data_IF_928454975953
#
_entry.id   IF_928454975953
#
_cell.length_a   1.000
_cell.length_b   1.000
_cell.length_c   1.000
_cell.angle_alpha   90.00
_cell.angle_beta   90.00
_cell.angle_gamma   90.00
#
_symmetry.space_group_name_H-M   'P 1'
#
loop_
_entity.id
_entity.type
_entity.pdbx_description
1 polymer ?
#
# COMPACT_ATOMS: atom_id res chain seq x y z
N UNK A 1 -26.02 -14.39 19.53
CA UNK A 1 -26.42 -14.14 18.07
C UNK A 1 -24.87 -13.47 18.03
N UNK A 2 -24.70 -13.61 16.31
CA UNK A 2 -23.43 -13.12 15.53
C UNK A 2 -23.59 -12.18 14.93
N UNK A 3 -22.50 -10.74 15.51
CA UNK A 3 -22.58 -9.48 14.92
C UNK A 3 -22.73 -9.25 14.01
N UNK A 4 -23.43 -8.71 13.03
CA UNK A 4 -23.92 -8.24 11.77
C UNK A 4 -23.01 -7.01 11.39
N UNK A 5 -21.70 -6.90 10.55
CA UNK A 5 -21.61 -5.97 10.32
C UNK A 5 -21.39 -5.58 8.08
N UNK A 6 -21.68 -4.05 8.66
CA UNK A 6 -22.15 -3.21 7.28
C UNK A 6 -20.67 -2.82 6.75
N UNK A 7 -19.75 -2.92 5.35
CA UNK A 7 -18.80 -2.73 5.26
C UNK A 7 -19.03 -1.56 3.89
N UNK A 8 -18.51 -0.27 3.74
CA UNK A 8 -18.39 0.70 3.22
C UNK A 8 -16.95 0.76 2.51
N UNK A 9 -16.76 0.45 1.20
CA UNK A 9 -15.60 0.89 0.48
C UNK A 9 -15.68 0.69 -1.10
N UNK A 10 -14.25 1.20 -1.36
CA UNK A 10 -13.92 0.48 -2.93
C UNK A 10 -13.87 -0.54 -3.28
N UNK A 11 -15.03 -1.61 -3.72
CA UNK A 11 -14.65 -2.62 -4.31
C UNK A 11 -14.10 -3.10 -5.57
N UNK A 12 -14.81 -1.83 -6.85
CA UNK A 12 -14.49 -2.01 -7.56
C UNK A 12 -15.76 -3.50 -8.52
N UNK A 13 -16.58 -3.82 -7.77
CA UNK A 13 -17.37 -4.67 -8.68
C UNK A 13 -17.55 -4.30 -10.02
N UNK A 14 -17.38 -5.55 -11.03
CA UNK A 14 -17.34 -5.52 -12.52
C UNK A 14 -16.19 -4.38 -13.09
N UNK A 15 -15.27 -4.00 -12.52
CA UNK A 15 -13.79 -3.12 -13.03
C UNK A 15 -13.08 -4.45 -13.25
N UNK A 16 -11.82 -4.01 -14.21
CA UNK A 16 -10.74 -5.21 -14.58
C UNK A 16 -9.87 -4.66 -13.74
N UNK A 17 -9.75 -3.50 -13.59
CA UNK A 17 -8.31 -2.74 -13.14
C UNK A 17 -8.48 -2.34 -11.34
N UNK A 18 -8.22 -2.98 -10.79
CA UNK A 18 -7.64 -2.92 -9.35
C UNK A 18 -6.81 -1.92 -9.24
N UNK A 19 -6.77 -0.88 -7.97
CA UNK A 19 -6.20 0.04 -7.41
C UNK A 19 -5.70 -0.21 -6.00
N UNK A 20 -4.51 0.05 -5.42
CA UNK A 20 -4.54 0.19 -4.02
C UNK A 20 -5.58 -0.13 -2.69
N UNK A 21 -6.45 1.33 -3.36
CA UNK A 21 -7.74 1.01 -2.69
C UNK A 21 -8.97 -0.04 -2.38
N UNK A 22 -8.59 -0.54 -3.72
CA UNK A 22 -9.52 -1.68 -3.87
C UNK A 22 -9.23 -2.78 -3.28
N UNK A 23 -7.52 -3.01 -3.28
CA UNK A 23 -7.15 -4.37 -3.20
C UNK A 23 -7.13 -4.24 -1.17
N UNK A 24 -7.10 -3.06 -0.46
CA UNK A 24 -7.14 -3.12 0.61
C UNK A 24 -8.36 -3.06 1.01
N UNK A 25 -9.52 -2.65 0.70
CA UNK A 25 -10.68 -2.75 0.53
C UNK A 25 -10.97 -4.01 1.03
N UNK A 26 -10.39 -5.01 -0.36
CA UNK A 26 -11.19 -6.39 -0.54
C UNK A 26 -10.40 -7.25 0.69
N UNK A 27 -9.05 -6.90 0.90
CA UNK A 27 -8.74 -7.72 1.67
C UNK A 27 -9.12 -7.83 2.88
N UNK A 28 -9.35 -6.49 4.02
CA UNK A 28 -9.96 -6.31 5.13
C UNK A 28 -11.19 -6.63 5.13
N UNK A 29 -12.23 -6.89 3.60
CA UNK A 29 -13.36 -7.64 3.95
C UNK A 29 -13.27 -9.16 3.93
N UNK A 30 -12.03 -9.48 2.81
CA UNK A 30 -11.98 -10.94 2.82
C UNK A 30 -11.89 -11.64 4.34
N UNK A 31 -11.02 -10.46 5.69
CA UNK A 31 -10.33 -11.12 6.87
C UNK A 31 -11.78 -11.02 7.69
N UNK A 32 -12.96 -10.03 7.88
CA UNK A 32 -13.44 -9.74 8.26
C UNK A 32 -14.73 -11.19 8.25
N UNK A 33 -14.72 -11.71 7.08
CA UNK A 33 -15.77 -12.81 6.03
C UNK A 33 -15.45 -14.07 7.54
N UNK A 34 -14.17 -14.21 6.91
CA UNK A 34 -13.20 -15.41 7.44
C UNK A 34 -13.67 -14.97 9.72
N UNK A 35 -13.39 -14.21 10.17
CA UNK A 35 -13.69 -14.08 10.95
C UNK A 35 -15.34 -14.05 11.72
N UNK A 36 -16.00 -13.37 10.60
CA UNK A 36 -16.99 -13.29 11.11
C UNK A 36 -18.52 -14.47 10.75
N UNK A 37 -17.98 -14.82 9.57
CA UNK A 37 -18.84 -15.83 8.70
C UNK A 37 -18.96 -14.60 7.55
N UNK A 38 -19.29 -15.70 6.37
CA UNK A 38 -19.55 -14.25 4.75
C UNK A 38 -21.23 -14.19 4.93
N UNK A 39 -22.30 -14.34 6.11
CA UNK A 39 -23.35 -14.26 5.64
C UNK A 39 -24.14 -12.83 7.22
N UNK A 40 -22.83 -12.68 7.91
CA UNK A 40 -22.63 -11.56 8.71
C UNK A 40 -22.32 -10.64 8.62
N UNK A 41 -21.44 -10.26 7.10
CA UNK A 41 -20.53 -9.21 6.32
C UNK A 41 -21.28 -9.11 5.30
N UNK A 42 -22.16 -7.47 5.52
CA UNK A 42 -22.97 -7.09 4.17
C UNK A 42 -21.58 -5.82 3.64
N UNK A 43 -21.65 -6.05 2.27
CA UNK A 43 -20.67 -5.26 1.63
C UNK A 43 -21.57 -4.13 0.61
N UNK A 44 -20.87 -2.50 0.56
CA UNK A 44 -21.57 -1.94 0.17
C UNK A 44 -20.57 -1.65 -0.65
N UNK A 45 -20.85 -1.18 -2.24
CA UNK A 45 -19.81 -0.38 -2.65
C UNK A 45 -19.86 0.99 -3.24
N UNK A 46 -18.73 1.77 -2.65
CA UNK A 46 -18.83 3.29 -2.83
C UNK A 46 -17.91 3.88 -4.17
N UNK A 47 -17.77 2.66 -5.61
CA UNK A 47 -17.24 2.80 -6.69
C UNK A 47 -18.80 3.65 -7.20
N UNK A 48 -18.91 4.24 -8.40
CA UNK A 48 -19.85 4.88 -9.06
C UNK A 48 -19.76 6.17 -9.72
N UNK A 49 -20.77 6.77 -10.53
CA UNK A 49 -21.06 7.83 -11.41
C UNK A 49 -21.41 8.91 -10.36
N UNK A 50 -22.61 10.28 -10.78
CA UNK A 50 -22.89 11.15 -9.70
C UNK A 50 -24.15 10.21 -9.22
N UNK A 51 -25.24 10.05 -9.83
CA UNK A 51 -25.71 9.27 -8.63
C UNK A 51 -25.58 8.47 -7.36
N UNK A 52 -24.14 8.66 -7.65
CA UNK A 52 -23.77 7.66 -6.27
C UNK A 52 -23.60 7.95 -4.44
N UNK A 53 -24.16 9.65 -4.92
CA UNK A 53 -24.37 9.75 -3.46
C UNK A 53 -25.36 9.52 -2.79
N UNK A 54 -26.70 9.74 -3.57
CA UNK A 54 -28.17 9.27 -3.18
C UNK A 54 -27.79 7.59 -2.91
N UNK A 55 -27.55 6.66 -4.03
CA UNK A 55 -26.83 5.29 -3.85
C UNK A 55 -26.27 5.11 -1.86
N UNK A 56 -25.59 5.79 -2.05
CA UNK A 56 -24.65 5.66 -0.60
C UNK A 56 -25.33 6.57 0.85
N UNK A 57 -26.57 7.40 0.50
CA UNK A 57 -26.76 7.68 1.93
C UNK A 57 -28.10 6.31 2.14
N UNK A 58 -28.94 5.91 0.85
CA UNK A 58 -29.40 4.71 1.02
C UNK A 58 -29.51 3.64 1.75
N UNK A 59 -28.13 3.29 1.27
CA UNK A 59 -26.71 1.81 1.75
C UNK A 59 -26.46 2.22 3.03
N UNK A 60 -26.11 3.18 3.67
CA UNK A 60 -25.79 4.07 5.22
C UNK A 60 -27.15 3.99 5.72
N UNK A 61 -28.30 4.06 5.64
CA UNK A 61 -29.78 3.97 6.30
C UNK A 61 -30.29 2.76 6.41
N UNK A 62 -29.97 1.66 5.28
CA UNK A 62 -29.89 0.18 5.34
C UNK A 62 -28.93 -0.25 6.07
N UNK A 63 -27.92 -0.17 5.78
CA UNK A 63 -26.86 -1.01 7.05
C UNK A 63 -27.01 -0.53 8.32
N UNK A 64 -27.42 0.62 8.54
CA UNK A 64 -27.67 1.15 9.85
C UNK A 64 -29.29 0.90 10.33
N UNK A 65 -29.73 -0.37 10.17
CA UNK A 65 -30.98 -1.34 10.22
C UNK A 65 -30.69 -2.38 10.47
N UNK A 66 -29.81 -2.95 9.81
CA UNK A 66 -29.41 -4.30 9.45
C UNK A 66 -28.33 -4.49 10.21
N UNK A 67 -26.82 -3.87 10.49
CA UNK A 67 -25.77 -3.89 11.41
C UNK A 67 -25.91 -3.32 12.41
N UNK A 68 -24.89 -3.92 13.56
CA UNK A 68 -24.93 -3.30 14.36
C UNK A 68 -23.67 -2.99 14.45
N UNK A 69 -22.56 -3.25 14.01
CA UNK A 69 -21.34 -2.41 13.78
C UNK A 69 -21.39 -1.80 12.36
N UNK A 70 -20.58 -0.76 11.92
CA UNK A 70 -19.88 -0.63 10.22
C UNK A 70 -18.74 -0.56 10.36
N UNK A 71 -18.09 -0.99 8.98
CA UNK A 71 -16.37 -0.73 9.04
C UNK A 71 -16.39 0.49 7.48
N UNK A 72 -15.79 1.84 7.58
CA UNK A 72 -16.06 2.51 7.00
C UNK A 72 -14.39 2.46 6.13
N UNK A 73 -14.31 2.11 4.64
CA UNK A 73 -12.78 2.49 3.96
C UNK A 73 -13.09 3.02 2.80
N UNK A 74 -12.72 4.50 2.95
CA UNK A 74 -12.96 5.43 1.99
C UNK A 74 -12.04 6.32 1.81
N UNK A 75 -11.95 6.57 0.37
CA UNK A 75 -10.77 7.86 0.10
C UNK A 75 -11.79 9.68 0.17
N UNK A 76 -10.90 10.51 0.21
CA UNK A 76 -11.18 11.84 0.66
C UNK A 76 -12.48 12.46 0.01
N UNK A 77 -13.13 11.79 -1.03
CA UNK A 77 -14.55 12.18 -1.67
C UNK A 77 -15.75 11.52 -0.80
N UNK A 78 -15.42 10.14 -0.45
CA UNK A 78 -16.07 9.70 0.68
C UNK A 78 -16.50 9.53 1.66
N UNK A 79 -15.77 10.29 2.66
CA UNK A 79 -15.19 10.66 3.98
C UNK A 79 -16.36 11.92 3.98
N UNK A 80 -16.02 12.96 3.04
CA UNK A 80 -16.87 14.33 3.02
C UNK A 80 -18.22 13.83 2.86
N UNK A 81 -18.99 12.65 2.30
CA UNK A 81 -20.58 12.69 2.23
C UNK A 81 -20.68 11.43 3.48
N UNK A 82 -19.97 10.46 3.65
CA UNK A 82 -20.56 8.96 4.53
C UNK A 82 -20.25 9.34 5.95
N UNK A 83 -18.86 9.75 6.26
CA UNK A 83 -18.81 10.49 7.72
C UNK A 83 -19.88 11.62 8.01
N UNK A 84 -20.06 12.46 7.45
CA UNK A 84 -21.37 13.32 8.70
C UNK A 84 -22.94 12.38 8.79
N UNK A 85 -22.92 11.66 7.22
CA UNK A 85 -24.74 10.90 7.52
C UNK A 85 -24.83 9.91 8.53
N UNK A 86 -23.15 8.86 8.49
CA UNK A 86 -23.08 8.13 9.84
C UNK A 86 -22.64 8.44 11.05
N UNK A 87 -22.33 9.51 10.73
CA UNK A 87 -22.39 10.16 12.28
C UNK A 87 -23.72 10.69 13.10
N UNK A 88 -24.47 11.38 11.83
CA UNK A 88 -26.08 11.49 12.36
C UNK A 88 -26.85 10.16 12.82
N UNK A 89 -26.73 9.23 11.97
CA UNK A 89 -27.22 7.88 11.61
C UNK A 89 -27.76 7.08 13.42
N UNK A 90 -26.07 7.37 13.55
CA UNK A 90 -24.98 6.65 15.32
C UNK A 90 -25.39 7.48 16.30
N UNK A 91 -25.78 8.97 16.20
CA UNK A 91 -26.49 9.67 16.98
C UNK A 91 -27.94 9.05 17.21
N UNK A 92 -28.62 9.31 16.45
CA UNK A 92 -30.23 8.76 16.44
C UNK A 92 -29.99 6.79 17.37
N UNK A 93 -29.15 6.35 16.89
CA UNK A 93 -29.47 4.94 17.75
C UNK A 93 -28.17 4.09 18.22
N UNK A 94 -27.30 4.83 18.97
CA UNK A 94 -26.10 4.65 19.65
C UNK A 94 -25.06 2.93 19.23
N UNK A 95 -25.40 2.95 17.46
CA UNK A 95 -24.14 1.80 16.66
C UNK A 95 -23.08 2.16 16.86
N UNK A 96 -22.15 1.88 16.37
CA UNK A 96 -20.87 1.72 16.26
C UNK A 96 -20.07 1.37 14.81
N UNK A 97 -18.95 2.50 14.62
CA UNK A 97 -18.25 2.58 13.63
C UNK A 97 -17.37 2.79 13.37
N UNK A 98 -16.51 2.23 13.21
CA UNK A 98 -14.71 2.31 12.81
C UNK A 98 -14.64 2.68 11.09
N UNK A 99 -13.42 3.33 11.24
CA UNK A 99 -13.06 4.00 10.48
C UNK A 99 -11.46 3.46 9.67
N UNK A 100 -11.55 2.48 8.80
CA UNK A 100 -10.02 1.96 7.79
C UNK A 100 -9.85 2.88 7.37
N UNK A 101 -8.08 3.63 7.58
CA UNK A 101 -7.42 4.65 6.61
C UNK A 101 -7.25 3.73 5.49
N UNK A 102 -6.55 4.72 4.29
CA UNK A 102 -6.19 4.31 2.94
C UNK A 102 -5.10 4.87 2.90
N UNK A 103 -4.02 4.70 2.58
CA UNK A 103 -3.09 5.58 2.48
C UNK A 103 -2.51 6.51 3.79
N UNK A 104 -1.82 7.47 3.19
CA UNK A 104 -1.04 8.91 3.91
C UNK A 104 -1.93 9.96 4.44
N UNK A 105 -3.17 9.66 3.73
CA UNK A 105 -3.82 11.31 3.73
C UNK A 105 -4.20 12.01 4.63
N UNK A 106 -4.31 10.99 5.65
CA UNK A 106 -5.51 11.82 6.44
C UNK A 106 -5.49 12.61 7.37
N UNK A 107 -4.53 12.74 7.85
CA UNK A 107 -3.95 13.64 9.41
C UNK A 107 -3.81 15.08 8.31
N UNK A 108 -2.87 15.21 7.20
CA UNK A 108 -2.96 16.30 6.56
C UNK A 108 -4.22 16.89 6.09
N UNK A 109 -5.34 16.41 5.73
CA UNK A 109 -6.71 16.19 5.11
C UNK A 109 -7.52 16.90 6.48
N UNK A 110 -7.34 16.25 7.27
CA UNK A 110 -8.56 16.63 8.88
C UNK A 110 -7.90 18.40 9.28
N UNK A 111 -6.64 18.48 9.33
CA UNK A 111 -6.07 19.66 9.48
C UNK A 111 -6.86 20.96 8.95
N UNK A 112 -7.59 21.04 7.65
CA UNK A 112 -7.98 21.65 7.09
C UNK A 112 -10.04 21.59 7.34
N UNK A 113 -10.20 20.57 8.09
CA UNK A 113 -11.18 20.28 8.27
C UNK A 113 -11.71 20.07 9.59
N UNK A 114 -12.01 21.08 10.15
CA UNK A 114 -12.04 20.84 11.81
C UNK A 114 -13.19 20.29 11.99
N UNK A 115 -14.52 20.31 11.14
CA UNK A 115 -15.88 19.82 11.78
C UNK A 115 -15.72 18.25 11.25
N UNK A 116 -15.08 17.78 10.35
CA UNK A 116 -15.20 16.22 9.86
C UNK A 116 -14.06 15.54 10.57
N UNK A 117 -13.37 16.49 11.52
CA UNK A 117 -12.56 16.01 12.33
C UNK A 117 -13.29 15.57 13.67
N UNK A 118 -14.16 16.27 14.13
CA UNK A 118 -14.65 16.20 15.47
C UNK A 118 -16.05 15.23 15.07
N UNK A 119 -16.35 15.14 14.09
CA UNK A 119 -17.38 13.60 13.63
C UNK A 119 -16.33 12.34 13.42
N UNK A 120 -15.60 12.93 13.44
CA UNK A 120 -14.81 11.00 13.16
C UNK A 120 -14.36 10.68 14.85
N UNK A 121 -13.61 11.87 15.57
CA UNK A 121 -13.36 11.55 17.32
C UNK A 121 -14.43 10.63 17.66
N UNK A 122 -15.96 10.96 17.39
CA UNK A 122 -16.82 10.13 17.98
C UNK A 122 -17.00 8.59 17.27
N UNK A 123 -16.13 7.86 16.41
CA UNK A 123 -16.40 6.60 16.16
C UNK A 123 -15.79 5.93 17.00
N UNK A 124 -15.75 4.75 17.27
CA UNK A 124 -14.98 3.28 17.88
C UNK A 124 -13.81 3.35 17.50
N UNK A 125 -13.19 3.44 16.69
CA UNK A 125 -11.83 3.39 16.09
C UNK A 125 -11.61 3.79 14.80
N UNK A 126 -10.39 4.76 14.59
CA UNK A 126 -9.70 4.74 13.44
C UNK A 126 -8.38 3.95 13.46
N UNK A 127 -7.96 3.28 11.73
CA UNK A 127 -7.36 2.45 11.90
C UNK A 127 -6.26 3.05 10.63
N UNK A 128 -5.22 3.02 11.05
CA UNK A 128 -4.26 3.90 10.72
C UNK A 128 -2.95 3.12 9.99
N UNK A 129 -2.26 3.28 9.01
CA UNK A 129 -1.08 2.23 8.21
C UNK A 129 0.13 2.68 9.02
N UNK A 130 0.11 3.38 9.38
CA UNK A 130 1.50 3.97 9.90
C UNK A 130 1.47 4.57 11.46
N UNK A 131 2.40 4.16 12.52
CA UNK A 131 2.69 4.74 13.48
C UNK A 131 2.76 6.54 13.51
N UNK A 132 3.49 6.86 12.21
CA UNK A 132 3.31 8.27 11.72
C UNK A 132 2.30 9.23 12.05
N UNK A 133 1.48 8.39 11.57
CA UNK A 133 -0.37 8.52 11.23
C UNK A 133 -0.56 8.66 12.36
N UNK A 134 -1.04 7.31 13.41
CA UNK A 134 -1.02 7.08 14.20
C UNK A 134 -0.55 8.72 15.01
N UNK A 135 0.52 8.97 15.62
CA UNK A 135 1.14 9.41 16.32
C UNK A 135 0.40 10.85 15.68
N UNK A 136 0.64 11.32 14.10
CA UNK A 136 -0.15 12.84 14.27
C UNK A 136 -1.85 13.11 14.27
N UNK A 137 -2.52 12.06 14.35
CA UNK A 137 -4.32 12.20 14.93
C UNK A 137 -4.27 12.01 15.97
N UNK A 138 -2.92 11.50 16.97
CA UNK A 138 -3.39 11.40 18.49
C UNK A 138 -2.86 13.03 19.19
N UNK A 139 -1.91 13.57 17.93
CA UNK A 139 -1.54 15.24 18.50
C UNK A 139 -2.51 15.73 17.97
N UNK A 140 -3.61 15.42 17.01
CA UNK A 140 -4.41 16.74 17.00
C UNK A 140 -5.73 16.31 17.91
N UNK A 141 -5.64 15.28 18.80
CA UNK A 141 -6.23 14.85 20.30
C UNK A 141 -7.54 13.96 19.45
N UNK A 142 -7.14 12.78 18.74
CA UNK A 142 -7.55 11.57 18.48
C UNK A 142 -7.10 10.63 19.71
N UNK A 143 -8.22 10.07 20.20
CA UNK A 143 -8.14 8.94 21.31
C UNK A 143 -8.54 7.73 21.09
N UNK A 144 -9.12 7.63 19.92
CA UNK A 144 -9.31 5.96 19.41
C UNK A 144 -8.76 5.54 18.02
N UNK A 145 -7.66 6.06 18.03
CA UNK A 145 -6.47 5.78 16.84
C UNK A 145 -5.80 4.42 17.08
N UNK A 146 -5.63 3.63 16.09
CA UNK A 146 -5.28 2.40 16.12
C UNK A 146 -4.47 2.06 14.98
N UNK A 147 -3.11 1.83 15.25
CA UNK A 147 -2.21 0.80 13.92
C UNK A 147 -2.71 -0.12 13.38
N UNK A 148 -2.81 -0.44 11.98
CA UNK A 148 -3.28 -1.30 11.16
C UNK A 148 -2.55 -1.24 10.16
N UNK A 149 -1.02 -1.65 10.16
CA UNK A 149 -0.72 -2.04 9.00
C UNK A 149 -1.69 -2.09 7.72
N UNK A 150 -0.91 -1.77 6.39
CA UNK A 150 -1.03 -2.34 5.25
C UNK A 150 -0.69 -4.03 5.49
N UNK A 151 -1.55 -5.14 4.71
CA UNK A 151 -1.07 -6.30 4.70
C UNK A 151 -1.45 -6.57 3.31
N UNK A 152 -2.11 -7.84 3.07
CA UNK A 152 -2.05 -8.72 1.73
C UNK A 152 -2.42 -10.18 2.16
N UNK A 153 -3.63 -10.71 1.94
CA UNK A 153 -3.89 -11.91 2.19
C UNK A 153 -3.37 -13.23 1.43
N UNK A 154 -1.71 -13.28 1.40
CA UNK A 154 -1.32 -14.52 0.81
C UNK A 154 -1.65 -15.48 1.63
N UNK A 155 -1.91 -16.97 0.64
CA UNK A 155 -2.06 -18.08 1.34
C UNK A 155 -0.52 -18.88 1.30
N UNK A 156 0.36 -18.44 0.83
CA UNK A 156 1.81 -19.15 0.59
C UNK A 156 2.82 -18.26 0.65
N UNK A 157 3.53 -18.30 2.07
CA UNK A 157 4.64 -17.83 2.83
C UNK A 157 5.83 -18.52 1.73
N UNK A 158 6.64 -17.62 1.00
CA UNK A 158 8.09 -17.85 0.64
C UNK A 158 9.14 -18.13 1.55
N UNK A 159 9.12 -19.88 1.09
CA UNK A 159 9.73 -20.72 2.85
C UNK A 159 11.23 -20.75 2.23
N UNK A 160 12.04 -20.42 1.19
CA UNK A 160 12.55 -20.49 0.48
C UNK A 160 13.54 -18.88 0.14
N UNK A 161 14.62 -18.83 0.61
CA UNK A 161 15.28 -17.57 0.71
C UNK A 161 16.43 -18.18 -0.89
N UNK A 162 16.46 -17.66 -1.86
CA UNK A 162 17.14 -17.43 -3.18
C UNK A 162 19.00 -16.96 -2.96
N UNK A 163 19.28 -17.85 -3.22
CA UNK A 163 20.89 -17.81 -2.40
C UNK A 163 21.72 -17.03 -3.31
N UNK A 164 21.49 -17.55 -4.81
CA UNK A 164 22.63 -16.95 -5.97
C UNK A 164 21.89 -15.49 -6.54
N UNK A 165 22.79 -14.60 -6.80
CA UNK A 165 22.56 -13.70 -7.61
C UNK A 165 22.37 -13.93 -9.27
N UNK A 166 21.30 -13.66 -9.83
CA UNK A 166 21.22 -13.89 -11.70
C UNK A 166 22.36 -13.00 -11.71
N UNK A 167 22.80 -13.61 -13.08
CA UNK A 167 23.88 -12.80 -13.87
C UNK A 167 23.31 -13.04 -15.47
N UNK A 168 22.57 -11.73 -15.90
CA UNK A 168 23.02 -10.32 -15.34
C UNK A 168 21.71 -10.49 -14.06
N UNK A 169 22.09 -9.36 -13.32
CA UNK A 169 21.78 -8.61 -11.96
C UNK A 169 20.07 -8.23 -12.50
N UNK A 170 18.92 -9.03 -11.96
CA UNK A 170 17.65 -8.58 -12.46
C UNK A 170 16.99 -7.94 -11.19
N UNK A 171 16.79 -6.32 -11.33
CA UNK A 171 16.23 -5.44 -11.21
C UNK A 171 14.61 -5.06 -11.50
N UNK A 172 13.96 -4.61 -10.29
CA UNK A 172 12.90 -4.26 -11.18
C UNK A 172 12.24 -2.89 -10.16
N UNK A 173 11.22 -2.14 -10.66
CA UNK A 173 10.32 -1.16 -10.11
C UNK A 173 9.29 -2.04 -10.12
N UNK A 174 8.27 -1.52 -9.29
CA UNK A 174 7.01 -2.00 -9.41
C UNK A 174 5.92 -1.32 -8.69
N UNK A 175 5.25 -0.41 -9.45
CA UNK A 175 4.69 0.90 -9.15
C UNK A 175 3.88 1.32 -10.25
N UNK A 176 3.12 2.14 -9.84
CA UNK A 176 2.37 3.22 -11.12
C UNK A 176 3.80 3.88 -11.77
N UNK A 177 3.57 3.74 -13.09
CA UNK A 177 4.79 4.06 -13.92
C UNK A 177 4.45 5.66 -14.06
N UNK A 178 5.00 6.89 -13.33
CA UNK A 178 5.12 8.09 -13.05
C UNK A 178 5.92 8.60 -13.00
N UNK A 179 6.21 10.21 -12.72
CA UNK A 179 7.93 10.62 -12.32
C UNK A 179 7.58 10.81 -10.88
N UNK A 180 6.36 10.92 -9.72
CA UNK A 180 7.39 10.74 -8.88
C UNK A 180 7.68 9.58 -8.16
N UNK A 181 7.37 8.72 -9.12
CA UNK A 181 7.92 6.81 -8.65
C UNK A 181 9.44 6.80 -8.92
N UNK A 182 10.27 7.38 -9.47
CA UNK A 182 11.51 8.04 -9.75
C UNK A 182 11.85 6.64 -10.41
N UNK A 183 11.23 6.68 -11.58
CA UNK A 183 11.42 4.95 -12.98
C UNK A 183 12.46 6.14 -13.28
N UNK A 184 12.79 7.53 -13.85
CA UNK A 184 13.79 8.00 -14.47
C UNK A 184 14.86 7.92 -13.79
N UNK A 185 15.20 8.13 -12.44
CA UNK A 185 16.08 8.10 -11.48
C UNK A 185 16.67 6.25 -11.50
N UNK A 186 15.66 5.32 -11.33
CA UNK A 186 15.58 4.46 -11.47
C UNK A 186 16.65 3.43 -12.63
N UNK A 187 16.00 3.98 -13.85
CA UNK A 187 16.85 3.60 -14.91
C UNK A 187 18.10 4.61 -15.37
N UNK A 188 18.00 5.60 -14.94
CA UNK A 188 19.70 6.20 -15.38
C UNK A 188 20.06 5.71 -14.53
N UNK A 189 20.04 5.08 -12.67
CA UNK A 189 21.01 4.75 -11.90
C UNK A 189 21.42 3.41 -12.35
N UNK A 190 20.78 2.97 -13.02
CA UNK A 190 21.06 1.00 -13.91
C UNK A 190 21.82 1.43 -15.06
N UNK A 191 21.80 2.57 -15.59
CA UNK A 191 23.03 2.63 -16.85
C UNK A 191 24.41 3.24 -16.59
N UNK A 192 23.69 3.55 -15.12
CA UNK A 192 25.20 3.95 -14.75
C UNK A 192 25.94 3.28 -13.69
N UNK A 193 25.23 1.99 -13.31
CA UNK A 193 25.58 0.99 -12.59
C UNK A 193 26.00 0.18 -13.66
N UNK A 194 25.86 0.08 -14.95
CA UNK A 194 26.06 -0.55 -16.21
C UNK A 194 27.98 -0.35 -16.43
N UNK A 195 27.66 1.25 -16.25
CA UNK A 195 28.92 1.96 -16.83
C UNK A 195 30.14 1.76 -15.66
N UNK A 196 29.93 1.72 -14.55
CA UNK A 196 31.06 1.71 -13.52
C UNK A 196 31.19 0.69 -12.39
N UNK A 197 29.87 -0.38 -12.72
CA UNK A 197 30.24 -1.21 -11.91
C UNK A 197 30.95 -3.03 -12.49
N UNK A 198 31.42 -4.11 -11.87
CA UNK A 198 31.76 -5.12 -12.17
C UNK A 198 30.88 -5.80 -12.95
N UNK A 199 29.60 -5.95 -12.27
CA UNK A 199 28.29 -6.84 -12.83
C UNK A 199 27.37 -5.95 -14.07
N UNK A 200 27.06 -6.93 -14.67
CA UNK A 200 25.78 -6.12 -15.49
C UNK A 200 24.60 -6.44 -15.14
N UNK A 201 23.44 -5.34 -14.89
CA UNK A 201 22.57 -5.18 -14.56
C UNK A 201 21.45 -4.72 -15.33
N UNK A 202 20.40 -5.45 -15.16
CA UNK A 202 19.11 -5.05 -16.18
C UNK A 202 17.77 -5.11 -15.18
N UNK A 203 16.93 -4.04 -16.00
CA UNK A 203 15.89 -3.29 -15.14
C UNK A 203 14.21 -4.04 -15.58
N UNK A 204 13.43 -4.18 -15.16
CA UNK A 204 11.97 -4.44 -16.06
C UNK A 204 10.92 -3.32 -14.91
N UNK A 205 10.51 -2.23 -15.92
CA UNK A 205 9.73 -1.46 -14.93
C UNK A 205 7.93 -2.09 -14.95
N UNK A 206 7.60 -2.21 -14.36
CA UNK A 206 6.40 -2.86 -14.16
C UNK A 206 5.24 -1.78 -13.02
N UNK A 207 3.94 -1.72 -14.14
CA UNK A 207 2.95 -1.04 -14.08
C UNK A 207 2.31 -0.29 -14.50
N UNK A 208 0.66 0.20 -14.19
CA UNK A 208 0.10 1.14 -15.57
C UNK A 208 1.33 2.92 -15.15
N UNK A 209 1.24 2.61 -16.68
CA UNK A 209 1.89 3.81 -17.11
C UNK A 209 0.43 5.13 -17.23
N UNK A 210 1.28 6.14 -16.11
CA UNK A 210 0.14 7.71 -16.26
C UNK A 210 0.47 8.33 -17.47
N UNK A 211 -1.15 8.97 -17.67
CA UNK A 211 -1.16 9.23 -19.20
C UNK A 211 -0.29 10.34 -19.48
N UNK A 212 0.07 11.27 -18.28
CA UNK A 212 0.79 13.10 -17.98
C UNK A 212 2.53 12.31 -18.52
N UNK A 213 2.90 10.94 -17.87
CA UNK A 213 4.11 10.51 -17.80
C UNK A 213 4.19 9.48 -19.30
N UNK A 214 3.71 9.13 -20.13
CA UNK A 214 3.49 8.50 -21.40
C UNK A 214 4.52 8.88 -22.49
N UNK A 215 4.77 10.20 -22.93
CA UNK A 215 5.42 10.80 -23.90
C UNK A 215 7.18 10.16 -22.79
N UNK A 216 6.98 11.02 -21.98
CA UNK A 216 8.10 10.46 -21.04
C UNK A 216 9.13 9.04 -21.15
N UNK A 217 7.81 8.27 -21.03
CA UNK A 217 8.49 6.43 -20.84
C UNK A 217 8.56 6.36 -22.16
N UNK A 218 8.15 6.82 -23.47
CA UNK A 218 8.16 6.06 -24.26
C UNK A 218 9.82 7.18 -25.09
N UNK A 219 10.26 7.93 -24.63
CA UNK A 219 11.49 8.93 -24.97
C UNK A 219 12.63 7.59 -24.18
N UNK A 220 12.25 7.62 -22.28
CA UNK A 220 13.12 6.28 -21.77
C UNK A 220 13.03 5.35 -22.52
N UNK A 221 12.42 4.45 -23.15
CA UNK A 221 12.55 3.13 -23.83
C UNK A 221 13.07 3.59 -24.79
N UNK A 222 13.06 4.58 -25.86
CA UNK A 222 14.17 4.40 -26.70
C UNK A 222 15.49 5.28 -26.69
N UNK A 223 15.91 5.90 -25.20
CA UNK A 223 16.97 6.27 -24.91
C UNK A 223 17.84 5.34 -24.51
N UNK A 224 17.01 4.26 -23.25
CA UNK A 224 17.59 3.34 -22.88
C UNK A 224 17.09 1.94 -22.63
N UNK A 225 16.60 1.95 -23.89
CA UNK A 225 16.30 0.54 -24.32
C UNK A 225 16.74 -0.90 -23.96
N UNK A 226 18.12 -0.62 -24.05
CA UNK A 226 19.43 -1.44 -23.74
C UNK A 226 19.57 -2.21 -22.25
N UNK A 227 19.14 -0.86 -21.23
CA UNK A 227 19.20 -1.03 -20.13
C UNK A 227 18.29 -1.47 -18.80
N UNK A 228 16.44 -1.29 -19.70
CA UNK A 228 15.44 -1.77 -19.15
C UNK A 228 14.78 -2.35 -20.23
N UNK A 229 13.68 -2.96 -19.32
CA UNK A 229 12.27 -3.50 -20.41
C UNK A 229 11.09 -2.80 -19.46
N UNK A 230 9.69 -2.69 -20.37
CA UNK A 230 8.24 -2.54 -19.70
C UNK A 230 8.03 -4.16 -19.24
N UNK A 231 7.36 -4.00 -18.45
CA UNK A 231 6.76 -5.65 -18.21
C UNK A 231 5.17 -5.56 -18.17
N UNK A 232 4.83 -4.34 -18.28
CA UNK A 232 3.58 -4.20 -18.01
C UNK A 232 2.93 -4.34 -17.05
N UNK A 233 1.83 -4.26 -16.81
CA UNK A 233 0.85 -4.46 -15.74
C UNK A 233 0.88 -5.88 -14.77
N UNK A 234 0.64 -6.12 -14.08
CA UNK A 234 0.59 -7.47 -12.90
C UNK A 234 -0.52 -7.81 -12.66
N UNK A 235 -1.44 -8.23 -12.72
CA UNK A 235 -1.87 -8.54 -11.90
C UNK A 235 -1.88 -8.95 -9.82
N UNK A 236 -2.70 -8.50 -9.49
CA UNK A 236 -2.31 -8.46 -7.59
C UNK A 236 -1.81 -9.35 -7.33
N UNK A 237 -2.66 -10.53 -7.16
CA UNK A 237 -2.22 -12.25 -7.22
C UNK A 237 -1.22 -12.34 -7.55
N UNK A 238 -0.52 -12.06 -8.44
CA UNK A 238 0.55 -12.37 -9.15
C UNK A 238 1.81 -11.68 -8.83
N UNK A 239 1.65 -10.50 -7.82
CA UNK A 239 3.15 -9.52 -7.86
C UNK A 239 4.09 -10.28 -6.80
N UNK A 240 4.17 -11.13 -6.05
CA UNK A 240 5.16 -11.64 -5.17
C UNK A 240 5.47 -13.24 -6.33
N UNK A 241 4.77 -13.58 -7.03
CA UNK A 241 5.29 -14.61 -7.65
C UNK A 241 6.21 -14.14 -9.00
N UNK A 242 5.95 -12.88 -9.32
CA UNK A 242 6.70 -11.96 -10.00
C UNK A 242 7.74 -11.75 -10.03
N UNK A 243 7.51 -10.87 -8.71
CA UNK A 243 9.54 -10.90 -7.98
C UNK A 243 10.18 -11.93 -7.46
N UNK A 244 9.65 -13.00 -7.19
CA UNK A 244 10.54 -13.99 -6.83
C UNK A 244 11.55 -14.31 -8.07
N UNK A 245 11.28 -13.57 -9.40
CA UNK A 245 12.37 -13.96 -10.53
C UNK A 245 13.40 -12.59 -10.44
N UNK A 246 13.33 -11.96 -9.68
CA UNK A 246 14.50 -10.84 -9.52
C UNK A 246 15.73 -10.88 -8.39
N UNK A 247 16.08 -10.31 -8.34
CA UNK A 247 17.78 -9.97 -7.33
C UNK A 247 16.93 -8.72 -6.30
N UNK A 248 16.70 -7.58 -6.54
CA UNK A 248 16.26 -6.41 -5.72
C UNK A 248 15.47 -5.70 -6.39
N UNK A 249 14.51 -5.13 -5.67
CA UNK A 249 13.65 -3.99 -5.82
C UNK A 249 14.11 -2.59 -6.17
N UNK A 250 13.85 -1.55 -7.04
CA UNK A 250 14.10 -0.58 -6.88
C UNK A 250 12.86 0.27 -6.52
N UNK A 251 12.69 1.21 -5.56
CA UNK A 251 11.57 1.69 -5.18
C UNK A 251 12.20 3.19 -4.66
N UNK A 252 12.51 4.65 -5.76
CA UNK A 252 12.74 5.70 -5.54
C UNK A 252 11.89 6.42 -5.45
N UNK A 253 10.66 6.07 -4.71
CA UNK A 253 9.65 7.10 -5.03
C UNK A 253 9.87 8.25 -3.76
N UNK A 254 9.28 9.57 -4.54
CA UNK A 254 9.16 10.97 -3.67
C UNK A 254 7.72 11.41 -3.80
N UNK A 255 6.75 10.31 -3.74
CA UNK A 255 5.24 10.60 -3.92
C UNK A 255 4.52 11.19 -2.85
N UNK A 256 4.35 11.75 -2.49
CA UNK A 256 4.04 12.52 -1.47
C UNK A 256 2.48 11.88 -0.39
N UNK A 257 1.59 11.93 -1.52
CA UNK A 257 0.66 10.59 -0.88
C UNK A 257 0.77 9.09 -0.65
N UNK A 258 2.32 8.67 -0.76
CA UNK A 258 3.06 7.69 -0.24
C UNK A 258 2.79 7.05 1.68
N UNK A 259 1.78 6.15 1.75
CA UNK A 259 1.67 5.66 2.85
C UNK A 259 3.01 4.65 2.65
N UNK A 260 2.74 3.36 3.47
CA UNK A 260 3.22 1.82 3.40
C UNK A 260 2.41 1.30 2.29
N UNK A 261 3.43 1.41 1.28
CA UNK A 261 3.14 0.97 -0.03
C UNK A 261 3.14 -0.53 -0.16
N UNK A 262 2.08 -0.92 -0.77
CA UNK A 262 1.91 -2.85 -0.80
C UNK A 262 2.60 -3.34 -1.53
N UNK A 263 3.50 -2.94 -2.50
CA UNK A 263 4.61 -3.62 -2.97
C UNK A 263 5.85 -3.66 -2.30
N UNK A 264 6.08 -3.02 -1.32
CA UNK A 264 7.26 -3.09 -0.79
C UNK A 264 7.14 -4.29 -0.01
N UNK A 265 5.40 -4.74 0.61
CA UNK A 265 5.45 -5.75 1.18
C UNK A 265 5.40 -7.05 0.85
N UNK A 266 5.10 -6.75 -0.88
CA UNK A 266 5.07 -8.13 -1.99
C UNK A 266 6.74 -7.77 -1.94
N UNK A 267 7.62 -7.00 -2.23
CA UNK A 267 9.29 -7.44 -2.14
C UNK A 267 9.55 -7.99 -0.62
N UNK A 268 8.84 -8.12 0.46
CA UNK A 268 9.54 -8.48 1.57
C UNK A 268 9.01 -10.08 1.76
N UNK A 269 7.75 -9.99 1.05
CA UNK A 269 7.04 -11.74 0.95
C UNK A 269 7.93 -12.26 -0.16
N UNK A 270 8.44 -11.65 -1.14
CA UNK A 270 9.72 -12.08 -2.07
C UNK A 270 10.84 -12.24 -1.85
N UNK A 271 11.30 -12.28 -0.44
CA UNK A 271 12.54 -11.72 0.18
C UNK A 271 13.55 -10.99 -0.52
N UNK A 272 13.25 -10.09 -1.20
CA UNK A 272 13.98 -9.53 -2.29
C UNK A 272 14.51 -7.91 -1.06
N UNK A 273 15.70 -8.03 -1.30
CA UNK A 273 16.34 -6.49 -1.19
C UNK A 273 15.74 -5.20 -1.64
N UNK A 274 15.27 -4.07 -1.27
CA UNK A 274 14.61 -3.25 -1.01
C UNK A 274 15.95 -2.17 -1.49
N UNK A 275 16.06 -1.40 -2.65
CA UNK A 275 17.15 0.10 -2.64
C UNK A 275 15.27 1.29 -2.61
N UNK A 276 15.54 2.04 -1.51
CA UNK A 276 14.54 3.15 -1.58
C UNK A 276 14.77 4.38 -1.09
N UNK A 277 13.79 5.04 -1.39
CA UNK A 277 14.19 6.54 -0.93
C UNK A 277 14.64 6.59 0.55
N UNK A 278 14.78 7.33 1.26
CA UNK A 278 14.81 7.87 2.57
C UNK A 278 12.96 8.86 2.34
N UNK A 279 12.13 8.48 2.28
CA UNK A 279 10.89 9.27 2.08
C UNK A 279 9.74 8.98 2.79
N UNK A 280 9.22 10.04 3.21
CA UNK A 280 7.85 9.35 4.14
C UNK A 280 8.16 8.22 5.07
N UNK A 281 7.34 7.15 5.14
CA UNK A 281 7.40 6.37 6.28
C UNK A 281 8.62 5.55 5.66
N UNK A 282 9.40 5.36 4.69
CA UNK A 282 10.07 4.10 4.08
C UNK A 282 10.83 3.55 4.87
N UNK A 283 11.88 4.39 5.35
CA UNK A 283 12.96 4.07 6.55
C UNK A 283 12.13 3.50 7.71
N UNK A 284 10.98 3.31 8.01
CA UNK A 284 10.22 2.37 8.94
C UNK A 284 10.22 0.96 8.08
N UNK A 285 10.31 0.44 7.11
CA UNK A 285 10.16 -0.73 6.97
C UNK A 285 11.55 -1.02 5.57
N UNK A 286 12.48 -0.12 5.26
CA UNK A 286 13.63 -0.69 4.71
C UNK A 286 14.53 -0.17 5.98
N UNK A 287 15.13 -0.66 6.08
CA UNK A 287 15.92 -0.39 7.22
C UNK A 287 17.35 -0.97 6.48
N UNK A 288 18.35 0.49 6.53
CA UNK A 288 19.63 0.77 6.07
C UNK A 288 20.70 -0.33 5.99
N UNK A 289 21.35 -0.76 5.51
CA UNK A 289 22.41 -1.97 6.05
C UNK A 289 21.77 -3.39 6.15
N UNK A 290 20.20 -3.68 6.38
CA UNK A 290 19.50 -5.13 7.06
C UNK A 290 19.06 -5.75 5.80
N UNK A 291 17.47 -4.94 5.48
CA UNK A 291 17.06 -5.37 4.47
C UNK A 291 16.55 -4.61 3.27
N UNK A 292 17.05 -3.66 3.11
CA UNK A 292 17.45 -2.74 2.03
C UNK A 292 18.86 -1.93 2.18
N UNK A 293 18.65 -0.72 1.05
CA UNK A 293 19.58 0.48 1.39
C UNK A 293 18.67 1.69 1.12
N UNK A 294 18.75 2.50 1.85
CA UNK A 294 17.86 4.09 1.82
C UNK A 294 19.01 5.22 1.02
N UNK A 295 18.32 5.66 0.22
CA UNK A 295 18.61 6.55 -0.91
C UNK A 295 18.30 7.85 -0.65
N UNK A 296 18.79 9.34 -1.46
CA UNK A 296 18.57 10.50 -1.41
C UNK A 296 17.46 10.32 -2.78
N UNK A 297 16.18 10.90 -2.50
CA UNK A 297 14.94 11.20 -3.41
C UNK A 297 15.96 12.02 -4.63
N UNK A 298 15.20 11.65 -5.66
CA UNK A 298 15.30 12.46 -7.20
C UNK A 298 17.32 12.05 -7.25
N UNK A 299 17.79 10.74 -7.14
CA UNK A 299 19.16 11.07 -7.96
C UNK A 299 19.60 9.47 -8.09
N UNK A 300 19.92 9.59 -9.39
CA UNK A 300 20.17 8.43 -10.85
C UNK A 300 21.60 8.02 -10.28
N UNK A 301 22.70 8.95 -9.42
CA UNK A 301 23.63 8.33 -8.97
C UNK A 301 23.59 7.65 -7.63
N UNK A 302 21.83 8.32 -6.65
CA UNK A 302 22.69 7.38 -5.45
C UNK A 302 21.93 6.18 -5.85
N UNK A 303 21.11 5.97 -6.69
CA UNK A 303 20.40 4.34 -6.98
C UNK A 303 21.50 3.74 -7.48
N UNK A 304 22.63 4.42 -8.82
CA UNK A 304 23.57 3.64 -8.89
C UNK A 304 25.02 3.21 -7.29
N UNK A 305 25.19 4.19 -6.68
CA UNK A 305 25.72 3.74 -5.54
C UNK A 305 25.28 2.89 -4.71
N UNK A 306 23.81 2.56 -4.60
CA UNK A 306 23.31 2.10 -3.71
C UNK A 306 23.16 0.22 -4.36
N UNK A 307 23.01 0.53 -5.81
CA UNK A 307 23.25 -1.43 -6.38
C UNK A 307 24.70 -1.51 -6.03
N UNK A 308 25.71 -0.56 -6.49
CA UNK A 308 26.99 -1.03 -6.43
C UNK A 308 27.59 -1.58 -5.35
N UNK A 309 26.63 -0.84 -3.96
CA UNK A 309 26.69 -1.31 -2.45
C UNK A 309 26.34 -2.71 -2.42
N UNK A 310 24.95 -3.04 -3.30
CA UNK A 310 24.34 -3.89 -2.66
C UNK A 310 24.72 -5.15 -3.10
N UNK A 311 24.84 -4.94 -4.36
CA UNK A 311 26.02 -6.42 -5.17
C UNK A 311 27.16 -6.55 -5.10
N UNK A 312 27.99 -5.59 -5.20
CA UNK A 312 29.74 -5.64 -5.17
C UNK A 312 30.41 -5.61 -3.94
N UNK A 313 29.79 -5.09 -2.56
CA UNK A 313 30.11 -4.91 -1.27
C UNK A 313 29.63 -5.95 -0.31
N UNK A 314 27.96 -6.26 -0.60
CA UNK A 314 27.51 -6.32 0.54
C UNK A 314 26.94 -8.09 0.30
N UNK A 315 26.33 -9.01 1.50
CA UNK A 315 25.96 -10.00 1.15
C UNK A 315 24.17 -9.84 0.88
N UNK A 316 24.57 -10.14 -0.18
CA UNK A 316 22.53 -10.38 -0.65
C UNK A 316 21.84 -10.94 0.00
N UNK A 317 22.24 -12.30 0.20
CA UNK A 317 21.71 -13.32 1.51
C UNK A 317 21.05 -12.77 2.15
N UNK A 318 22.14 -11.67 3.26
CA UNK A 318 21.77 -11.74 4.78
C UNK A 318 20.77 -10.49 4.54
N UNK A 319 20.64 -9.69 3.43
CA UNK A 319 19.36 -8.48 3.03
C UNK A 319 18.21 -9.56 2.68
N UNK A 320 18.14 -10.51 1.61
CA UNK A 320 16.99 -11.37 1.41
C UNK A 320 16.41 -12.02 2.75
N UNK A 321 17.05 -12.43 3.66
CA UNK A 321 16.87 -13.20 5.21
C UNK A 321 15.90 -12.00 5.80
N UNK A 322 16.63 -10.84 5.91
CA UNK A 322 16.29 -9.94 6.58
C UNK A 322 14.98 -9.17 6.29
N UNK A 323 14.81 -8.87 4.87
CA UNK A 323 13.21 -8.86 4.04
C UNK A 323 12.57 -9.55 4.15
N UNK A 324 12.95 -11.11 4.59
CA UNK A 324 11.55 -12.37 4.93
C UNK A 324 11.12 -11.93 6.23
N UNK A 325 11.80 -12.04 7.17
CA UNK A 325 11.50 -11.48 8.62
C UNK A 325 10.85 -10.08 8.63
N UNK A 326 11.14 -9.20 7.92
CA UNK A 326 10.34 -7.86 7.93
C UNK A 326 8.53 -8.27 7.08
N UNK A 327 8.82 -9.23 6.31
CA UNK A 327 7.38 -9.75 6.09
C UNK A 327 6.41 -10.86 7.25
N UNK A 328 6.96 -10.61 8.20
CA UNK A 328 6.12 -11.16 9.20
C UNK A 328 5.64 -10.10 9.82
N UNK A 329 5.65 -9.11 9.83
CA UNK A 329 5.17 -7.56 10.60
C UNK A 329 3.63 -7.24 9.63
N UNK A 330 3.57 -7.82 8.69
CA UNK A 330 2.25 -7.98 7.72
C UNK A 330 1.46 -8.95 7.55
N UNK A 331 1.13 -10.01 8.46
CA UNK A 331 0.73 -11.00 8.58
C UNK A 331 -0.83 -10.49 8.38
N UNK A 332 -1.77 -10.81 7.81
CA UNK A 332 -3.36 -10.52 7.79
C UNK A 332 -3.83 -10.45 9.39
N UNK A 333 -3.59 -11.87 9.71
CA UNK A 333 -4.31 -11.95 11.18
C UNK A 333 -3.49 -10.99 12.25
N UNK A 334 -2.43 -10.46 11.74
CA UNK A 334 -1.65 -9.39 13.21
C UNK A 334 -2.38 -8.08 12.34
N UNK A 335 -2.32 -7.90 11.47
CA UNK A 335 -2.69 -6.38 11.07
C UNK A 335 -4.04 -5.85 11.27
N UNK A 336 -4.78 -7.07 11.34
CA UNK A 336 -6.59 -6.67 11.39
C UNK A 336 -6.61 -6.84 12.89
N UNK A 337 -6.01 -7.65 14.11
CA UNK A 337 -6.03 -8.18 15.33
C UNK A 337 -7.00 -6.79 16.05
N UNK A 338 -6.21 -5.57 16.23
CA UNK A 338 -7.00 -4.55 16.70
C UNK A 338 -8.58 -3.96 16.35
N UNK A 339 -8.82 -4.13 15.11
CA UNK A 339 -9.91 -3.84 14.10
C UNK A 339 -10.96 -4.96 14.55
N UNK A 340 -10.70 -6.58 14.50
CA UNK A 340 -11.21 -7.71 14.97
C UNK A 340 -11.75 -7.70 16.44
N UNK A 341 -11.54 -7.32 16.88
CA UNK A 341 -11.02 -7.43 18.48
C UNK A 341 -12.36 -6.22 19.42
N UNK A 342 -12.15 -4.72 18.06
CA UNK A 342 -13.20 -3.83 18.72
C UNK A 342 -14.43 -3.91 18.02
N UNK A 343 -14.12 -4.80 16.83
CA UNK A 343 -15.46 -5.45 16.45
C UNK A 343 -16.06 -6.65 17.07
N UNK A 344 -15.24 -7.56 18.21
CA UNK A 344 -16.41 -8.37 19.15
C UNK A 344 -17.06 -7.88 19.70
#
# INVERSE_FOLDING_TARGET
MRVKIGVFGHFGFGQTKLNGQTIKTLSVAHMLKKEFGEENVILKDTSGGMFKIFRMIKDACHLQKQCEKKVLLLAQNGIRVLVPVVYMLNGLSGKHTHFVVIGGWLAAFLKKRRTLAKMLKCFDGIYAETESMVKKLSDMGFENVYLMPNFKPFEEKVCTVKKDVSNPVKLCTFSRVMQEKGIEEAVKGVKLANEHGKLSYRLTVFGMVEKKFEEKFECLKREYGDTFSYGGEVAYDKSVQTLLSYDAMLFPTYYDGEGLAGTLIDAFYAALPVIATDFNCNNNYVLHGENGILIQPESAVAVKEAILDLFEKEDVSAFRAKSLCMAERFLPEDAVRSLIENLR
#
